data_IF_600635231977
#
_entry.id   IF_600635231977
#
_cell.length_a   1.000
_cell.length_b   1.000
_cell.length_c   1.000
_cell.angle_alpha   90.00
_cell.angle_beta   90.00
_cell.angle_gamma   90.00
#
_symmetry.space_group_name_H-M   'P 1'
#
loop_
_entity.id
_entity.type
_entity.pdbx_description
1 polymer ?
#
# COMPACT_ATOMS: atom_id res chain seq x y z
N UNK A 1 22.86 6.79 16.88
CA UNK A 1 21.72 6.23 16.79
C UNK A 1 21.48 5.98 16.06
N UNK A 2 21.23 4.47 15.95
CA UNK A 2 21.18 3.51 14.27
C UNK A 2 19.44 3.64 14.30
N UNK A 3 18.93 4.31 13.10
CA UNK A 3 17.78 4.37 12.49
C UNK A 3 17.23 3.38 12.35
N UNK A 4 16.55 2.36 13.24
CA UNK A 4 15.85 1.12 13.10
C UNK A 4 14.64 1.82 11.79
N UNK A 5 14.79 0.85 10.62
CA UNK A 5 13.85 0.96 9.59
C UNK A 5 12.70 0.52 9.40
N UNK A 6 11.37 0.38 10.71
CA UNK A 6 10.56 -0.65 10.20
C UNK A 6 9.99 -1.15 9.21
N UNK A 7 10.42 -2.40 8.75
CA UNK A 7 10.04 -3.26 7.48
C UNK A 7 8.73 -2.90 7.66
N UNK A 8 7.67 -2.39 8.39
CA UNK A 8 5.98 -3.14 8.15
C UNK A 8 5.57 -1.05 8.18
N UNK A 9 6.65 -0.07 7.91
CA UNK A 9 6.60 0.99 7.58
C UNK A 9 5.46 1.27 6.73
N UNK A 10 6.08 0.87 5.02
CA UNK A 10 5.44 0.95 3.84
C UNK A 10 4.27 0.40 3.71
N UNK A 11 3.78 -1.17 4.92
CA UNK A 11 2.46 -1.37 4.71
C UNK A 11 1.64 -0.53 5.55
N UNK A 12 2.11 0.06 6.51
CA UNK A 12 1.30 0.79 7.26
C UNK A 12 1.00 2.30 6.99
N UNK A 13 1.61 2.58 6.09
CA UNK A 13 1.60 3.76 4.86
C UNK A 13 0.27 3.59 4.43
N UNK A 14 0.49 2.49 3.61
CA UNK A 14 -0.84 2.16 2.59
C UNK A 14 -2.23 1.91 3.27
N UNK A 15 -2.28 1.26 4.68
CA UNK A 15 -3.38 1.19 5.36
C UNK A 15 -4.00 2.54 5.64
N UNK A 16 -2.91 3.24 5.83
CA UNK A 16 -3.31 4.86 7.07
C UNK A 16 -3.64 5.76 5.69
N UNK A 17 -3.42 5.56 4.54
CA UNK A 17 -4.27 6.09 3.82
C UNK A 17 -5.59 5.75 2.93
N UNK A 18 -5.67 4.69 3.13
CA UNK A 18 -6.94 3.48 2.99
C UNK A 18 -8.09 4.21 3.73
N UNK A 19 -7.33 4.21 5.34
CA UNK A 19 -8.36 4.78 6.51
C UNK A 19 -8.64 6.22 6.21
N UNK A 20 -7.65 6.88 5.91
CA UNK A 20 -7.51 8.41 5.68
C UNK A 20 -8.81 8.92 4.54
N UNK A 21 -8.97 8.01 3.54
CA UNK A 21 -9.83 7.93 2.60
C UNK A 21 -11.31 7.61 2.76
N UNK A 22 -11.44 6.71 3.59
CA UNK A 22 -12.42 5.85 3.83
C UNK A 22 -12.93 4.86 3.12
N UNK A 23 -12.01 4.07 2.26
CA UNK A 23 -11.51 2.90 1.50
C UNK A 23 -11.35 1.71 2.35
N UNK A 24 -11.91 0.86 1.72
CA UNK A 24 -11.77 -0.83 1.97
C UNK A 24 -10.72 -1.37 1.17
N UNK A 25 -10.13 -2.47 1.39
CA UNK A 25 -8.60 -3.58 0.94
C UNK A 25 -9.81 -3.50 -0.38
N UNK A 26 -11.10 -4.23 -0.68
CA UNK A 26 -11.50 -4.49 -1.76
C UNK A 26 -11.88 -3.13 -2.72
N UNK A 27 -11.71 -1.81 -2.40
CA UNK A 27 -11.83 -0.85 -3.00
C UNK A 27 -10.53 -0.56 -3.59
N UNK A 28 -9.54 -0.34 -2.94
CA UNK A 28 -8.19 -0.61 -2.66
C UNK A 28 -7.77 -1.26 -4.59
N UNK A 29 -7.96 -2.84 -4.37
CA UNK A 29 -7.87 -4.13 -5.21
C UNK A 29 -8.36 -3.23 -6.78
N UNK A 30 -9.55 -3.02 -6.74
CA UNK A 30 -10.30 -2.42 -8.29
C UNK A 30 -9.54 -1.40 -8.32
N UNK A 31 -8.88 -0.17 -7.30
CA UNK A 31 -8.36 0.72 -7.99
C UNK A 31 -7.26 0.62 -8.56
N UNK A 32 -6.20 -0.86 -8.58
CA UNK A 32 -5.19 -1.30 -8.75
C UNK A 32 -5.22 -1.88 -9.87
N UNK A 33 -6.13 -1.82 -10.53
CA UNK A 33 -6.72 -2.79 -11.79
C UNK A 33 -6.13 -2.28 -12.92
N UNK A 34 -6.43 -0.54 -13.34
CA UNK A 34 -5.56 0.23 -14.64
C UNK A 34 -3.92 0.05 -14.16
N UNK A 35 -3.51 -0.09 -13.17
CA UNK A 35 -2.14 -0.30 -13.07
C UNK A 35 -1.75 -1.68 -13.40
N UNK A 36 -2.51 -2.28 -13.65
CA UNK A 36 -1.90 -3.84 -14.74
C UNK A 36 -2.29 -4.62 -13.12
N UNK A 37 -2.60 -4.79 -11.56
CA UNK A 37 -2.60 -5.21 -10.68
C UNK A 37 -4.51 -6.03 -10.71
N UNK A 38 -4.59 -7.33 -11.42
CA UNK A 38 -5.55 -7.74 -10.89
C UNK A 38 -5.27 -8.92 -9.58
N UNK A 39 -5.87 -8.42 -8.33
CA UNK A 39 -5.63 -9.02 -7.07
C UNK A 39 -7.38 -9.25 -7.17
N UNK A 40 -7.20 -10.26 -6.13
CA UNK A 40 -8.36 -10.61 -5.41
C UNK A 40 -7.79 -9.68 -3.63
N UNK A 41 -9.03 -9.76 -2.61
CA UNK A 41 -8.59 -9.28 -1.62
C UNK A 41 -7.87 -10.24 -0.69
N UNK A 42 -7.98 -11.59 -1.15
CA UNK A 42 -6.97 -12.58 -0.68
C UNK A 42 -5.82 -12.60 -1.03
N UNK A 43 -5.66 -12.42 -2.29
CA UNK A 43 -4.36 -12.21 -3.01
C UNK A 43 -3.66 -10.95 -2.70
N UNK A 44 -4.39 -9.95 -2.41
CA UNK A 44 -3.86 -8.90 -1.53
C UNK A 44 -3.22 -9.19 -0.49
N UNK A 45 -4.12 -9.48 0.39
CA UNK A 45 -3.85 -9.82 1.86
C UNK A 45 -2.53 -11.03 2.03
N UNK A 46 -2.59 -11.79 0.87
CA UNK A 46 -1.17 -12.67 1.18
C UNK A 46 0.28 -11.93 0.71
N UNK A 47 0.25 -10.93 -0.33
CA UNK A 47 1.03 -9.87 -0.60
C UNK A 47 1.13 -8.78 0.16
N UNK A 48 0.92 -8.55 1.63
CA UNK A 48 0.72 -7.71 2.28
C UNK A 48 1.39 -8.34 3.65
N UNK A 49 1.34 -9.84 3.66
CA UNK A 49 1.87 -10.71 4.74
C UNK A 49 2.95 -11.14 4.69
N UNK A 50 3.61 -12.19 3.08
CA UNK A 50 4.23 -12.92 2.61
C UNK A 50 5.55 -12.17 2.22
N UNK A 51 6.77 -12.11 2.91
CA UNK A 51 7.98 -11.62 1.84
C UNK A 51 8.05 -10.40 1.15
N UNK A 52 6.97 -9.68 1.65
CA UNK A 52 6.79 -8.22 1.57
C UNK A 52 6.67 -8.05 0.09
N UNK A 53 6.41 -6.97 -0.31
CA UNK A 53 5.99 -6.30 -1.58
C UNK A 53 7.03 -5.45 -2.15
N UNK A 54 6.97 -5.17 -3.52
CA UNK A 54 7.87 -4.50 -4.42
C UNK A 54 7.88 -2.89 -4.09
N UNK A 55 8.68 -1.84 -3.78
CA UNK A 55 8.61 -0.52 -4.50
C UNK A 55 7.62 -0.20 -5.37
N UNK A 56 7.93 -0.33 -6.80
CA UNK A 56 6.69 -0.49 -7.53
C UNK A 56 5.27 -0.77 -7.56
N UNK A 57 4.78 -1.87 -6.65
CA UNK A 57 3.48 -1.91 -6.25
C UNK A 57 3.28 -0.86 -4.91
N UNK A 58 4.06 -0.63 -4.33
CA UNK A 58 4.19 0.28 -3.03
C UNK A 58 3.42 1.49 -4.07
N UNK A 59 4.43 1.84 -4.96
CA UNK A 59 4.23 3.33 -6.37
C UNK A 59 2.82 3.08 -6.41
N UNK A 60 2.45 2.17 -6.90
CA UNK A 60 0.90 1.67 -7.52
C UNK A 60 0.46 2.02 -6.40
N UNK A 61 0.53 1.87 -5.42
CA UNK A 61 -0.53 1.59 -4.00
C UNK A 61 -1.04 3.24 -4.00
N UNK A 62 0.25 4.11 -3.79
CA UNK A 62 0.17 5.19 -3.87
C UNK A 62 -0.77 6.40 -4.78
N UNK A 63 -0.13 5.53 -6.33
CA UNK A 63 -1.03 5.97 -6.89
C UNK A 63 -2.40 5.83 -7.54
N UNK A 64 -2.74 4.63 -7.25
CA UNK A 64 -4.53 4.53 -7.06
C UNK A 64 -4.67 5.11 -5.90
N UNK A 65 -4.36 5.32 -4.51
CA UNK A 65 -4.95 5.90 -4.07
C UNK A 65 -4.99 7.91 -4.07
N UNK A 66 -4.52 8.19 -5.04
CA UNK A 66 -4.43 9.51 -4.92
C UNK A 66 -3.73 10.55 -4.34
N UNK A 67 -2.49 9.59 -3.71
CA UNK A 67 -1.67 10.46 -2.96
C UNK A 67 -0.65 11.02 -3.56
N UNK A 68 -0.40 12.26 -3.76
CA UNK A 68 0.62 12.97 -4.33
C UNK A 68 1.62 13.33 -3.55
N UNK A 69 2.07 13.17 -2.42
CA UNK A 69 2.80 13.49 -1.70
C UNK A 69 2.86 12.61 -0.42
N UNK A 70 4.07 11.92 0.02
CA UNK A 70 3.95 11.20 1.02
C UNK A 70 5.30 12.03 2.39
N UNK A 71 4.95 12.24 3.34
CA UNK A 71 5.40 12.88 4.13
C UNK A 71 6.02 11.85 5.38
N UNK A 72 7.17 11.26 5.07
CA UNK A 72 7.77 10.06 6.22
C UNK A 72 8.12 11.25 7.56
N UNK A 73 7.35 11.37 8.50
CA UNK A 73 8.01 11.77 10.11
C UNK A 73 9.17 11.09 10.13
N UNK A 74 10.45 10.69 10.07
CA UNK A 74 11.19 9.63 10.79
C UNK A 74 12.69 10.51 11.29
#
# INVERSE_FOLDING_TARGET
MEKSFDENMPKNLIKAELDRRGLKVKDLVELLKPYGENLTDKSYNNKMTRKGFSAVFFCKCMMALGVKNLNLEI
#
